data_IF_522065923122
#
_entry.id   IF_522065923122
#
_cell.length_a   1.000
_cell.length_b   1.000
_cell.length_c   1.000
_cell.angle_alpha   90.00
_cell.angle_beta   90.00
_cell.angle_gamma   90.00
#
_symmetry.space_group_name_H-M   'P 1'
#
loop_
_entity.id
_entity.type
_entity.pdbx_description
1 polymer ?
#
# COMPACT_ATOMS: atom_id res chain seq x y z
N UNK A 1 -0.97 -49.57 -7.27
CA UNK A 1 -0.33 -49.25 -6.10
C UNK A 1 -0.14 -49.54 -4.96
N UNK A 2 0.72 -50.79 -3.94
CA UNK A 2 0.91 -51.14 -2.61
C UNK A 2 0.28 -50.46 -1.60
N UNK A 3 0.02 -50.78 -0.42
CA UNK A 3 -0.26 -49.75 0.90
C UNK A 3 1.06 -49.07 0.88
N UNK A 4 2.23 -50.14 0.83
CA UNK A 4 3.73 -49.37 0.78
C UNK A 4 4.44 -48.68 0.36
N UNK A 5 3.85 -48.67 -0.41
CA UNK A 5 4.54 -47.48 -2.30
C UNK A 5 3.80 -46.30 -1.60
N UNK A 6 2.42 -46.34 -0.74
CA UNK A 6 1.97 -44.82 -0.90
C UNK A 6 2.25 -44.49 0.72
N UNK A 7 3.12 -45.14 1.47
CA UNK A 7 3.34 -44.86 2.81
C UNK A 7 4.91 -44.50 2.78
N UNK A 8 5.46 -44.99 1.84
CA UNK A 8 6.84 -44.30 1.54
C UNK A 8 7.11 -42.89 0.47
N UNK A 9 5.96 -43.18 -0.59
CA UNK A 9 5.45 -41.71 -0.85
C UNK A 9 5.19 -40.53 0.41
N UNK A 10 4.33 -40.88 1.28
CA UNK A 10 3.87 -39.94 2.36
C UNK A 10 5.15 -39.48 2.99
N UNK A 11 5.67 -40.19 3.62
CA UNK A 11 7.33 -40.28 4.24
C UNK A 11 8.42 -39.44 3.78
N UNK A 12 8.46 -39.59 2.36
CA UNK A 12 8.87 -38.67 1.27
C UNK A 12 8.30 -37.12 1.09
N UNK A 13 7.23 -37.03 1.05
CA UNK A 13 6.82 -35.95 1.02
C UNK A 13 6.65 -34.86 2.55
N UNK A 14 6.43 -35.71 3.63
CA UNK A 14 7.14 -35.16 5.15
C UNK A 14 8.24 -34.71 5.12
N UNK A 15 9.41 -35.76 4.42
CA UNK A 15 10.57 -35.27 4.49
C UNK A 15 11.12 -33.99 3.90
N UNK A 16 10.49 -33.71 2.03
CA UNK A 16 10.77 -32.82 1.54
C UNK A 16 9.96 -31.43 2.33
N UNK A 17 9.06 -31.43 2.70
CA UNK A 17 8.02 -30.85 3.60
C UNK A 17 8.97 -30.26 4.59
N UNK A 18 9.64 -31.12 5.54
CA UNK A 18 10.28 -30.67 6.71
C UNK A 18 11.76 -29.78 6.20
N UNK A 19 13.09 -30.20 5.26
CA UNK A 19 13.35 -29.63 4.28
C UNK A 19 13.18 -28.61 4.04
N UNK A 20 11.91 -27.91 3.38
CA UNK A 20 11.18 -26.88 2.61
C UNK A 20 11.08 -25.99 3.86
N UNK A 21 10.87 -26.13 4.98
CA UNK A 21 10.38 -25.21 5.86
C UNK A 21 11.96 -25.16 6.49
N UNK A 22 12.78 -25.83 7.00
CA UNK A 22 14.04 -25.64 6.96
C UNK A 22 15.06 -24.26 6.48
N UNK A 23 14.87 -25.21 5.00
CA UNK A 23 15.62 -23.74 4.14
C UNK A 23 14.94 -22.39 3.64
N UNK A 24 13.47 -22.46 3.96
CA UNK A 24 13.17 -21.13 4.24
C UNK A 24 13.38 -20.22 6.00
N UNK A 25 13.54 -20.90 6.43
CA UNK A 25 14.27 -20.25 8.03
C UNK A 25 15.51 -20.11 7.51
N UNK A 26 16.15 -20.69 7.38
CA UNK A 26 17.87 -20.50 6.64
C UNK A 26 17.89 -19.23 5.77
N UNK A 27 17.21 -18.95 5.31
CA UNK A 27 16.54 -18.01 4.40
C UNK A 27 16.46 -16.60 4.89
N UNK A 28 15.91 -16.53 5.85
CA UNK A 28 15.54 -15.69 6.80
C UNK A 28 16.67 -14.74 7.38
N UNK A 29 17.94 -15.36 7.34
CA UNK A 29 19.02 -15.26 7.87
C UNK A 29 20.09 -14.04 6.61
N UNK A 30 19.23 -14.41 5.15
CA UNK A 30 19.88 -13.04 4.24
C UNK A 30 19.13 -11.89 4.19
N UNK A 31 17.96 -11.79 4.92
CA UNK A 31 17.57 -10.62 5.47
C UNK A 31 18.29 -9.57 5.39
N UNK A 32 18.27 -8.44 4.95
CA UNK A 32 19.37 -7.11 5.48
C UNK A 32 18.80 -6.35 6.06
N UNK A 33 17.19 -6.09 6.06
CA UNK A 33 16.84 -5.13 6.70
C UNK A 33 16.25 -5.73 7.98
N UNK A 34 16.11 -5.04 8.88
CA UNK A 34 14.92 -4.97 10.24
C UNK A 34 14.22 -4.00 10.48
N UNK A 35 13.37 -5.44 11.17
CA UNK A 35 12.02 -4.16 11.67
C UNK A 35 12.35 -3.04 12.81
N UNK A 36 11.59 -1.52 12.41
CA UNK A 36 11.77 -0.83 12.85
C UNK A 36 11.25 -1.16 14.41
N UNK A 37 11.02 -0.57 15.43
CA UNK A 37 10.65 -0.21 16.96
C UNK A 37 11.07 0.53 17.61
N UNK A 38 10.42 0.77 18.73
CA UNK A 38 10.39 2.03 19.53
C UNK A 38 10.17 1.57 21.24
N UNK A 39 11.55 1.86 21.39
CA UNK A 39 12.10 1.78 23.00
C UNK A 39 12.14 2.99 23.79
N UNK A 40 10.98 2.89 25.00
CA UNK A 40 11.07 3.91 26.19
C UNK A 40 11.90 3.10 27.18
N UNK A 41 12.63 4.66 27.76
CA UNK A 41 12.85 4.24 29.12
C UNK A 41 11.96 3.99 30.01
N UNK A 42 12.00 2.97 31.55
CA UNK A 42 11.14 2.91 32.46
C UNK A 42 9.71 3.86 32.81
N UNK A 43 9.72 5.21 32.15
CA UNK A 43 9.04 6.32 32.82
C UNK A 43 8.26 6.87 32.06
N UNK A 44 9.17 6.74 30.82
CA UNK A 44 8.25 7.29 29.80
C UNK A 44 6.99 5.83 28.88
N UNK A 45 6.10 6.59 28.76
CA UNK A 45 5.29 5.67 27.83
C UNK A 45 5.50 5.94 26.28
N UNK A 46 5.13 5.05 25.73
CA UNK A 46 5.37 4.92 23.82
C UNK A 46 4.34 6.08 23.28
N UNK A 47 3.23 6.10 23.74
CA UNK A 47 2.69 7.01 22.91
C UNK A 47 2.78 9.03 23.81
N UNK A 48 3.54 9.15 24.55
CA UNK A 48 3.86 10.80 24.65
C UNK A 48 5.01 10.56 23.93
N UNK A 49 5.48 10.07 22.98
CA UNK A 49 6.55 10.33 22.00
C UNK A 49 6.02 11.10 20.79
N UNK A 50 6.20 12.55 20.39
CA UNK A 50 5.76 13.21 19.68
C UNK A 50 6.51 12.87 18.07
N UNK A 51 5.90 13.67 17.30
CA UNK A 51 6.18 13.15 15.62
C UNK A 51 7.59 14.03 15.44
N UNK A 52 7.45 15.15 16.42
CA UNK A 52 8.90 15.75 16.41
C UNK A 52 10.23 15.48 16.81
N UNK A 53 9.47 14.17 17.69
CA UNK A 53 11.11 13.66 18.66
C UNK A 53 11.28 12.11 17.81
N UNK A 54 10.37 12.07 17.36
CA UNK A 54 10.42 10.96 16.04
C UNK A 54 11.23 10.83 15.01
N UNK A 55 11.00 12.44 14.69
CA UNK A 55 11.73 12.94 13.44
C UNK A 55 13.28 13.32 13.87
N UNK A 56 13.67 13.66 14.98
CA UNK A 56 15.01 13.64 15.49
C UNK A 56 16.00 12.75 15.64
N UNK A 57 15.09 11.67 15.93
CA UNK A 57 15.85 9.96 15.93
C UNK A 57 15.45 9.21 14.89
N UNK A 58 14.98 9.46 13.64
CA UNK A 58 15.39 8.74 12.80
C UNK A 58 16.25 9.20 11.35
N UNK A 59 16.46 8.21 10.59
CA UNK A 59 17.42 8.88 9.47
C UNK A 59 16.55 10.11 8.68
N UNK A 60 17.86 10.61 8.09
CA UNK A 60 17.17 11.78 7.04
C UNK A 60 16.32 11.00 6.25
N UNK A 61 16.58 9.84 5.47
CA UNK A 61 15.71 9.06 4.55
C UNK A 61 14.19 8.96 4.99
N UNK A 62 13.95 8.80 6.01
CA UNK A 62 12.80 8.52 6.90
C UNK A 62 11.69 10.06 6.61
N UNK A 63 13.09 10.78 7.67
CA UNK A 63 12.54 12.57 7.21
C UNK A 63 11.85 13.10 5.83
N UNK A 64 12.33 12.53 4.90
CA UNK A 64 12.25 12.98 3.56
C UNK A 64 10.72 12.51 3.40
N UNK A 65 10.79 10.60 3.40
CA UNK A 65 9.16 10.45 3.33
C UNK A 65 7.78 11.42 4.19
N UNK A 66 8.52 12.11 5.21
CA UNK A 66 7.51 12.43 6.12
C UNK A 66 6.62 14.04 5.63
N UNK A 67 5.94 13.97 4.73
CA UNK A 67 5.24 14.85 4.42
C UNK A 67 3.84 15.24 5.27
N UNK A 68 3.53 16.64 4.71
CA UNK A 68 2.21 17.05 5.80
C UNK A 68 1.56 17.93 4.23
N UNK A 69 0.41 17.74 3.71
CA UNK A 69 -0.62 18.02 2.56
C UNK A 69 -1.84 19.31 3.67
N UNK A 70 -1.76 20.42 3.30
CA UNK A 70 -2.62 21.24 3.77
C UNK A 70 -3.46 21.34 2.79
N UNK A 71 -4.56 20.62 3.14
CA UNK A 71 -5.79 20.30 1.90
C UNK A 71 -7.33 20.68 2.89
N UNK A 72 -8.40 21.54 1.96
CA UNK A 72 -9.18 21.69 2.75
C UNK A 72 -10.84 20.59 2.46
N UNK A 73 -11.47 20.20 3.52
CA UNK A 73 -12.45 19.49 3.58
C UNK A 73 -11.94 17.57 4.11
N UNK A 74 -13.05 16.98 4.42
CA UNK A 74 -12.88 15.51 4.25
C UNK A 74 -11.94 15.25 2.87
N UNK A 75 -10.96 14.63 3.40
CA UNK A 75 -9.77 14.05 2.39
C UNK A 75 -9.69 12.22 2.66
N UNK A 76 -9.50 11.79 1.80
CA UNK A 76 -9.40 10.49 1.65
C UNK A 76 -8.37 10.27 0.89
N UNK A 77 -7.54 9.01 1.36
CA UNK A 77 -6.03 8.73 0.95
C UNK A 77 -6.25 7.07 0.56
N UNK A 78 -5.46 6.58 -0.60
CA UNK A 78 -5.10 5.41 -0.95
C UNK A 78 -3.81 5.09 -1.46
N UNK A 79 -3.06 4.36 -0.91
CA UNK A 79 -1.14 3.95 -1.32
C UNK A 79 -1.67 2.83 -2.61
N UNK A 80 -1.10 2.78 -3.53
CA UNK A 80 -0.33 1.82 -4.21
C UNK A 80 0.01 0.31 -2.81
N UNK A 81 0.26 -0.72 -3.20
CA UNK A 81 0.16 -2.03 -2.50
C UNK A 81 1.98 -1.65 -2.04
N UNK A 82 2.52 -0.87 -2.86
CA UNK A 82 4.57 -0.80 -2.52
C UNK A 82 4.59 0.48 -1.72
N UNK A 83 2.94 1.13 -1.56
CA UNK A 83 3.31 1.96 -0.52
C UNK A 83 4.12 3.44 -1.58
N UNK A 84 4.02 3.63 -3.09
CA UNK A 84 4.57 4.47 -3.48
C UNK A 84 4.01 6.09 -4.09
N UNK A 85 2.98 5.47 -4.65
CA UNK A 85 1.94 6.40 -5.30
C UNK A 85 0.81 6.48 -4.22
N UNK A 86 0.65 7.86 -3.98
CA UNK A 86 -0.42 8.24 -3.18
C UNK A 86 -1.83 8.45 -3.92
N UNK A 87 -3.28 8.14 -4.08
CA UNK A 87 -4.43 8.90 -4.56
C UNK A 87 -5.47 9.42 -3.38
N UNK A 88 -5.44 10.71 -3.69
CA UNK A 88 -5.94 11.76 -3.04
C UNK A 88 -7.52 11.94 -3.55
N UNK A 89 -8.43 12.03 -2.73
CA UNK A 89 -9.97 12.48 -3.30
C UNK A 89 -10.54 13.30 -2.17
N UNK A 90 -11.62 14.19 -2.63
CA UNK A 90 -12.76 14.72 -1.41
C UNK A 90 -14.01 13.66 -1.83
N UNK A 91 -15.41 14.56 -0.95
CA UNK A 91 -16.84 13.98 -1.55
C UNK A 91 -17.10 14.82 -2.47
N UNK A 92 -16.62 16.01 -3.06
CA UNK A 92 -16.53 17.48 -4.10
C UNK A 92 -16.73 16.73 -5.20
N UNK A 93 -15.48 16.34 -5.69
CA UNK A 93 -14.91 15.97 -7.06
C UNK A 93 -13.60 16.07 -7.37
N UNK A 94 -13.05 16.54 -6.18
CA UNK A 94 -11.48 16.58 -6.46
C UNK A 94 -10.73 15.03 -6.19
N UNK A 95 -10.28 14.91 -6.77
CA UNK A 95 -9.17 13.60 -7.56
C UNK A 95 -7.65 14.07 -7.72
N UNK A 96 -6.83 13.09 -7.00
CA UNK A 96 -4.99 13.75 -7.11
C UNK A 96 -4.69 12.63 -7.03
N UNK A 97 -3.14 12.17 -8.00
CA UNK A 97 -2.44 11.27 -7.91
C UNK A 97 -0.89 12.05 -8.00
N UNK A 98 0.25 11.24 -6.81
CA UNK A 98 1.41 12.08 -6.72
C UNK A 98 1.84 11.00 -6.73
N UNK A 99 3.38 10.79 -6.93
CA UNK A 99 4.80 9.99 -6.55
C UNK A 99 5.10 10.70 -5.11
N UNK A 100 5.16 9.66 -3.75
CA UNK A 100 4.99 10.03 -2.82
C UNK A 100 7.00 10.11 -2.36
N UNK A 101 7.38 9.64 -3.41
CA UNK A 101 9.29 9.81 -3.36
C UNK A 101 10.14 11.01 -3.64
N UNK A 102 9.29 11.63 -4.67
CA UNK A 102 10.00 12.63 -5.65
C UNK A 102 8.75 13.74 -5.13
N UNK A 103 7.61 13.70 -4.73
CA UNK A 103 6.41 14.76 -4.85
C UNK A 103 5.97 15.29 -6.30
N UNK A 104 6.21 13.93 -7.35
CA UNK A 104 5.26 14.52 -8.40
C UNK A 104 4.49 14.07 -8.41
N UNK A 105 3.33 15.25 -9.03
CA UNK A 105 2.32 14.69 -9.60
C UNK A 105 1.76 14.40 -10.70
N UNK A 106 1.60 13.36 -10.71
CA UNK A 106 0.75 12.53 -12.25
C UNK A 106 -0.41 13.26 -12.77
N UNK A 107 -1.66 13.55 -12.01
CA UNK A 107 -2.29 14.08 -12.69
C UNK A 107 -3.56 14.95 -11.01
N UNK A 108 -4.31 15.82 -11.38
CA UNK A 108 -5.69 16.30 -10.40
C UNK A 108 -6.36 16.91 -11.48
N UNK A 109 -8.01 16.28 -10.70
CA UNK A 109 -8.63 16.75 -11.80
C UNK A 109 -10.14 16.89 -11.03
N UNK A 110 -10.39 18.08 -11.11
CA UNK A 110 -12.24 18.20 -10.60
C UNK A 110 -13.21 17.86 -10.90
N UNK A 111 -13.61 16.48 -10.88
CA UNK A 111 -15.14 16.05 -11.26
C UNK A 111 -15.92 17.12 -10.78
N UNK A 112 -17.49 17.12 -11.64
CA UNK A 112 -18.40 17.72 -11.25
C UNK A 112 -19.76 17.31 -10.32
N UNK A 113 -19.10 15.56 -10.65
CA UNK A 113 -20.20 13.89 -9.69
C UNK A 113 -19.14 14.45 -7.95
N UNK A 114 -20.29 14.05 -7.31
CA UNK A 114 -19.84 13.42 -5.87
C UNK A 114 -18.74 12.21 -5.84
N UNK A 115 -18.09 11.70 -5.41
CA UNK A 115 -16.70 10.79 -4.84
C UNK A 115 -17.16 10.31 -4.09
N UNK A 116 -17.60 8.54 -4.04
CA UNK A 116 -17.58 7.68 -3.15
C UNK A 116 -16.32 6.96 -2.15
N UNK A 117 -15.70 6.58 -3.20
CA UNK A 117 -14.28 5.88 -2.69
C UNK A 117 -13.39 5.50 -4.45
N UNK A 118 -12.28 5.71 -4.12
CA UNK A 118 -11.34 5.39 -5.37
C UNK A 118 -10.20 4.31 -4.79
N UNK A 119 -9.97 3.59 -6.16
CA UNK A 119 -8.72 2.47 -5.46
C UNK A 119 -7.64 2.62 -6.44
N UNK A 120 -6.36 2.42 -6.79
CA UNK A 120 -5.40 1.89 -7.57
C UNK A 120 -5.78 0.88 -7.76
N UNK A 121 -5.74 0.10 -9.02
CA UNK A 121 -5.66 -1.16 -9.44
C UNK A 121 -4.21 -2.08 -9.07
N UNK A 122 -4.06 -2.69 -10.54
CA UNK A 122 -2.89 -3.27 -10.33
C UNK A 122 -1.54 -2.64 -10.71
N UNK A 123 -1.65 -1.81 -10.48
CA UNK A 123 -0.28 -0.99 -10.58
C UNK A 123 -0.39 0.90 -10.43
N UNK A 124 0.06 2.06 -10.71
CA UNK A 124 -0.05 3.37 -10.39
C UNK A 124 -0.43 3.83 -12.00
N UNK A 125 -0.58 3.10 -12.73
CA UNK A 125 -1.41 3.59 -13.94
C UNK A 125 -2.64 3.90 -14.82
N UNK A 126 -3.47 2.78 -13.60
CA UNK A 126 -4.59 2.67 -13.01
C UNK A 126 -5.21 3.14 -11.93
N UNK A 127 -6.09 4.26 -12.10
CA UNK A 127 -7.02 4.31 -10.66
C UNK A 127 -8.50 3.79 -11.14
N UNK A 128 -8.99 3.85 -10.35
CA UNK A 128 -11.00 3.14 -10.34
C UNK A 128 -11.03 4.57 -9.52
N UNK A 129 -12.38 5.06 -9.79
CA UNK A 129 -12.93 6.28 -9.28
C UNK A 129 -14.60 5.69 -9.10
N UNK A 130 -15.32 5.57 -7.74
CA UNK A 130 -16.35 5.23 -7.85
C UNK A 130 -17.23 6.69 -7.82
N UNK A 131 -17.47 7.30 -8.97
CA UNK A 131 -18.33 8.62 -9.00
C UNK A 131 -20.24 8.52 -9.11
N UNK A 132 -20.86 9.43 -8.87
CA UNK A 132 -22.43 9.67 -8.67
C UNK A 132 -23.15 8.78 -9.83
N UNK A 133 -22.33 8.65 -11.13
CA UNK A 133 -23.28 8.22 -12.52
C UNK A 133 -22.63 6.63 -12.28
N UNK A 134 -21.61 6.19 -12.00
CA UNK A 134 -20.89 4.86 -12.05
C UNK A 134 -19.48 4.81 -11.57
N UNK A 135 -19.00 3.71 -11.83
CA UNK A 135 -17.20 3.28 -11.83
C UNK A 135 -17.01 3.82 -12.92
N UNK A 136 -15.72 4.92 -12.73
CA UNK A 136 -14.48 5.16 -13.82
C UNK A 136 -13.29 4.61 -13.88
N UNK A 137 -12.21 4.49 -14.97
CA UNK A 137 -11.42 3.59 -14.69
C UNK A 137 -10.25 4.47 -15.49
N UNK A 138 -9.37 5.45 -15.05
CA UNK A 138 -9.00 6.68 -15.25
C UNK A 138 -7.10 6.11 -15.65
N UNK A 139 -6.56 6.57 -16.35
CA UNK A 139 -5.03 6.04 -16.28
C UNK A 139 -4.25 7.24 -15.55
N UNK A 140 -3.23 6.86 -15.59
CA UNK A 140 -1.63 7.87 -14.86
C UNK A 140 -2.15 9.50 -15.17
N UNK A 141 -2.16 9.73 -16.16
CA UNK A 141 -2.77 11.39 -16.49
C UNK A 141 -3.96 11.77 -16.97
N UNK A 142 -4.93 10.72 -16.02
CA UNK A 142 -5.78 11.36 -15.55
C UNK A 142 -7.16 11.27 -16.98
N UNK A 143 -6.57 10.56 -18.02
CA UNK A 143 -7.96 10.41 -19.21
C UNK A 143 -8.24 9.04 -18.56
N UNK A 144 -9.89 9.40 -18.84
CA UNK A 144 -10.90 8.23 -18.64
C UNK A 144 -10.60 6.99 -19.45
N UNK A 145 -10.52 6.18 -19.65
CA UNK A 145 -10.08 4.53 -19.98
C UNK A 145 -11.52 3.72 -20.22
N UNK A 146 -12.21 3.29 -19.29
CA UNK A 146 -13.08 2.59 -19.05
C UNK A 146 -14.47 3.30 -18.35
N UNK A 147 -15.51 3.44 -18.67
CA UNK A 147 -16.68 3.34 -17.66
C UNK A 147 -17.09 2.15 -17.34
N UNK A 148 -17.11 1.29 -16.32
CA UNK A 148 -18.20 0.14 -16.01
C UNK A 148 -19.81 0.26 -15.59
N UNK A 149 -20.52 0.27 -16.48
CA UNK A 149 -22.14 -0.05 -16.95
C UNK A 149 -22.61 -1.12 -16.46
N UNK A 150 -23.46 -1.03 -16.18
CA UNK A 150 -24.17 -2.27 -16.40
C UNK A 150 -25.23 -2.12 -17.85
N UNK A 151 -24.82 -3.40 -18.26
CA UNK A 151 -25.83 -3.93 -19.47
C UNK A 151 -26.71 -4.49 -19.28
N UNK A 152 -27.86 -3.51 -18.96
CA UNK A 152 -29.25 -4.33 -18.99
C UNK A 152 -30.03 -4.77 -20.23
#
# INVERSE_FOLDING_TARGET
>A
MGKRDIFEKKELEKKLYREAIHDVKLSEILNTEKKGFIEVEDKKKTYEITQNELLKNVSQKVKEMCFKLNLEGPIYVKYTDNGRHLAIRNDSGFVSSLDTHTMKLHFEEDFKDKLYDMSYLHNEDYIAVAQESCLFIYNKQGVELHAVRENS
#
